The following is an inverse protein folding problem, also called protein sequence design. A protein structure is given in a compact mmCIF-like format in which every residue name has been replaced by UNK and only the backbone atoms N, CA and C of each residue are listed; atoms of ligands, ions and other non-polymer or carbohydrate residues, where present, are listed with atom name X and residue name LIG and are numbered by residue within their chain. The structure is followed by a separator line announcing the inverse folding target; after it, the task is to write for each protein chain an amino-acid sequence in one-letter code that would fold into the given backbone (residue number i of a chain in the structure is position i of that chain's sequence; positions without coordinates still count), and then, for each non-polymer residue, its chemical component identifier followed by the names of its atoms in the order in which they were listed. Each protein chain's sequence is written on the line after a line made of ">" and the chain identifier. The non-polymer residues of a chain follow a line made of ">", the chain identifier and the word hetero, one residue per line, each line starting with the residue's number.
data_IF_690047047286
#
_entry.id   IF_690047047286
#
_cell.length_a   1.000
_cell.length_b   1.000
_cell.length_c   1.000
_cell.angle_alpha   90.00
_cell.angle_beta   90.00
_cell.angle_gamma   90.00
#
_symmetry.space_group_name_H-M   'P 1'
#
loop_
_entity.id
_entity.type
_entity.pdbx_description
1 polymer ?
#
# COMPACT_ATOMS: atom_id res chain seq x y z
N UNK A 1 10.47 6.35 -19.43
CA UNK A 1 10.92 7.11 -18.22
C UNK A 1 9.40 7.21 -16.79
N UNK A 2 8.69 6.13 -17.08
CA UNK A 2 8.19 5.25 -15.82
C UNK A 2 8.46 4.64 -15.34
N UNK A 3 9.41 3.53 -15.77
CA UNK A 3 10.22 3.04 -14.72
C UNK A 3 10.93 3.92 -13.91
N UNK A 4 11.84 4.54 -13.96
CA UNK A 4 12.30 5.76 -12.79
C UNK A 4 12.20 6.20 -11.85
N UNK A 5 11.21 6.56 -12.36
CA UNK A 5 9.87 7.61 -11.43
C UNK A 5 9.28 6.11 -10.53
N UNK A 6 8.81 5.15 -11.02
CA UNK A 6 8.63 4.08 -10.32
C UNK A 6 9.33 3.54 -8.80
N UNK A 7 10.65 3.48 -9.75
CA UNK A 7 11.91 2.63 -8.66
C UNK A 7 12.37 3.71 -7.43
N UNK A 8 12.24 5.26 -7.49
CA UNK A 8 11.96 6.13 -6.67
C UNK A 8 10.93 6.81 -5.60
N UNK A 9 9.43 6.43 -6.23
CA UNK A 9 8.82 6.45 -5.72
C UNK A 9 8.22 5.45 -4.62
N UNK A 10 8.66 4.13 -4.85
CA UNK A 10 8.87 2.80 -3.98
C UNK A 10 9.12 3.23 -2.57
N UNK A 11 10.67 3.61 -2.20
CA UNK A 11 10.75 4.29 -0.91
C UNK A 11 10.10 5.33 -0.79
N UNK A 12 10.10 5.93 -1.38
CA UNK A 12 9.27 7.36 -0.91
C UNK A 12 8.07 6.66 -0.07
N UNK A 13 7.00 5.80 -0.54
CA UNK A 13 5.72 5.93 -0.15
C UNK A 13 6.21 4.53 0.86
N UNK A 14 7.40 4.16 1.07
CA UNK A 14 7.32 2.70 2.11
C UNK A 14 7.73 3.99 3.36
N UNK A 15 8.82 5.05 3.37
CA UNK A 15 9.00 5.81 4.14
C UNK A 15 7.96 6.54 5.48
N UNK A 16 7.21 6.87 4.11
CA UNK A 16 5.57 7.93 4.47
C UNK A 16 4.50 6.68 4.91
N UNK A 17 4.52 5.51 4.85
CA UNK A 17 3.91 4.15 5.57
C UNK A 17 4.57 3.93 6.76
N UNK A 18 5.81 3.93 6.69
CA UNK A 18 6.04 3.86 8.27
C UNK A 18 6.24 4.53 9.06
N UNK A 19 6.35 6.63 9.06
CA UNK A 19 6.16 7.45 9.62
C UNK A 19 5.06 7.18 10.16
N UNK A 20 4.19 7.30 9.27
CA UNK A 20 2.42 7.38 9.93
C UNK A 20 2.36 6.34 10.88
N UNK A 21 3.04 4.82 10.57
CA UNK A 21 2.78 3.44 11.90
C UNK A 21 3.80 3.93 13.05
N UNK A 22 4.36 4.51 12.64
CA UNK A 22 4.98 5.15 14.50
C UNK A 22 3.72 6.02 15.00
N UNK A 23 2.73 5.90 14.66
CA UNK A 23 1.65 6.54 15.80
C UNK A 23 0.51 5.49 15.70
N UNK A 24 0.96 4.59 14.47
CA UNK A 24 -0.43 3.66 14.63
C UNK A 24 0.24 2.37 14.12
N UNK A 25 0.83 1.87 15.15
CA UNK A 25 1.51 0.16 14.62
C UNK A 25 0.83 -0.95 14.03
N UNK A 26 -0.45 -0.69 14.41
CA UNK A 26 -1.46 -1.79 14.02
C UNK A 26 -1.95 -1.57 11.99
N UNK A 27 -1.05 -0.39 11.75
CA UNK A 27 -1.28 0.16 10.13
C UNK A 27 0.09 -0.31 9.57
N UNK A 28 1.55 -0.96 9.67
CA UNK A 28 2.50 -1.10 9.63
C UNK A 28 2.57 -1.96 8.57
N UNK A 29 1.69 -3.43 8.65
CA UNK A 29 1.91 -3.91 7.38
C UNK A 29 1.13 -3.80 6.47
N UNK A 30 -0.09 -2.79 6.04
CA UNK A 30 -0.89 -2.14 5.47
C UNK A 30 -0.15 -1.34 4.37
N UNK A 31 0.23 0.05 5.46
CA UNK A 31 0.72 1.19 5.09
C UNK A 31 2.62 1.10 4.46
N UNK A 32 3.15 0.21 4.86
CA UNK A 32 4.39 0.16 4.42
C UNK A 32 4.18 -0.74 3.09
N UNK A 33 3.16 -2.01 3.64
CA UNK A 33 3.93 -2.90 2.09
C UNK A 33 2.73 -2.80 1.06
N UNK A 34 1.54 -2.45 1.53
CA UNK A 34 0.63 -2.57 1.26
C UNK A 34 0.28 -1.32 0.01
N UNK A 35 0.73 -0.23 0.45
CA UNK A 35 0.81 1.05 -0.50
C UNK A 35 2.29 0.95 -1.15
N UNK A 36 2.93 0.35 -0.98
CA UNK A 36 4.19 0.29 -1.96
C UNK A 36 3.60 -0.64 -2.97
N UNK A 37 3.28 -1.86 -2.73
CA UNK A 37 2.32 -2.82 -3.67
C UNK A 37 1.60 -1.75 -4.65
N UNK A 38 0.89 -0.94 -3.66
CA UNK A 38 -0.40 -0.01 -4.54
C UNK A 38 0.45 0.87 -6.00
N UNK A 39 1.65 1.27 -5.22
CA UNK A 39 2.00 2.54 -6.08
C UNK A 39 3.05 1.62 -7.19
N UNK A 40 3.27 0.24 -6.85
CA UNK A 40 3.95 -0.22 -8.67
C UNK A 40 3.02 -0.74 -9.01
N UNK A 41 1.63 -1.36 -8.74
CA UNK A 41 0.61 -1.49 -9.82
C UNK A 41 0.18 -0.49 -10.76
N UNK A 42 -0.32 0.50 -9.82
CA UNK A 42 -0.41 1.89 -10.53
C UNK A 42 0.12 2.55 -11.65
N UNK A 43 1.49 2.08 -11.50
CA UNK A 43 2.79 2.97 -12.43
C UNK A 43 3.45 1.68 -13.41
N UNK A 44 3.32 0.18 -12.83
CA UNK A 44 4.06 -0.51 -13.81
C UNK A 44 2.59 -1.36 -15.21
N UNK A 45 3.55 -1.34 -16.57
CA UNK A 45 2.66 -1.98 -17.87
C UNK A 45 1.47 -3.17 -17.26
N UNK A 46 0.51 -2.99 -16.22
CA UNK A 46 -0.75 -4.17 -16.17
C UNK A 46 -1.47 -4.36 -16.27
N UNK A 47 -2.25 -5.24 -16.94
CA UNK A 47 -3.61 -5.23 -17.37
C UNK A 47 -4.90 -4.54 -16.19
N UNK A 48 -5.57 -3.71 -16.54
CA UNK A 48 -6.56 -2.83 -15.88
C UNK A 48 -7.33 -3.56 -14.79
N UNK A 49 -7.37 -4.89 -15.26
CA UNK A 49 -8.13 -5.96 -14.11
C UNK A 49 -7.51 -6.01 -12.92
N UNK A 50 -6.17 -5.86 -13.21
CA UNK A 50 -4.85 -6.72 -12.04
C UNK A 50 -5.41 -5.37 -11.31
N UNK A 51 -5.27 -4.44 -11.67
CA UNK A 51 -4.81 -2.83 -10.77
C UNK A 51 -6.20 -3.05 -9.50
N UNK A 52 -7.46 -3.08 -10.50
CA UNK A 52 -8.42 -3.43 -9.27
C UNK A 52 -8.90 -4.63 -8.37
N UNK A 53 -8.03 -5.06 -8.49
CA UNK A 53 -8.07 -6.64 -8.04
C UNK A 53 -6.73 -6.00 -6.71
N UNK A 54 -5.70 -5.78 -6.97
CA UNK A 54 -4.55 -5.01 -6.14
C UNK A 54 -5.31 -3.97 -5.34
N UNK A 55 -6.14 -3.01 -5.92
CA UNK A 55 -6.74 -2.10 -4.98
C UNK A 55 -7.89 -2.52 -4.04
N UNK A 56 -8.61 -3.79 -4.56
CA UNK A 56 -9.60 -4.21 -3.83
C UNK A 56 -8.96 -4.84 -2.75
N UNK A 57 -7.76 -5.87 -2.65
CA UNK A 57 -7.23 -6.70 -1.75
C UNK A 57 -6.33 -5.44 -0.57
N UNK A 58 -5.58 -4.27 -1.30
CA UNK A 58 -5.40 -3.41 0.03
C UNK A 58 -6.64 -3.03 0.94
N UNK A 59 -7.64 -2.61 0.31
CA UNK A 59 -9.27 -2.01 0.60
C UNK A 59 -9.29 -3.03 1.64
N UNK A 60 -9.42 -3.99 1.73
CA UNK A 60 -10.00 -5.33 2.63
C UNK A 60 -9.10 -5.10 3.73
N UNK A 61 -7.68 -5.07 3.33
CA UNK A 61 -6.13 -5.59 4.38
C UNK A 61 -6.46 -4.51 5.35
N UNK A 62 -6.85 -3.17 4.56
CA UNK A 62 -6.99 -1.89 5.47
C UNK A 62 -8.17 -1.87 6.50
N UNK A 63 -9.43 -2.34 5.79
CA UNK A 63 -10.70 -2.74 6.93
C UNK A 63 -10.19 -3.39 8.22
N UNK A 64 -9.36 -4.45 7.15
CA UNK A 64 -9.46 -5.69 8.34
C UNK A 64 -8.54 -5.22 9.50
N UNK A 65 -7.43 -4.82 9.35
CA UNK A 65 -6.55 -4.09 10.06
C UNK A 65 -6.89 -2.89 10.87
N UNK A 66 -8.02 -2.39 10.56
CA UNK A 66 -8.72 -1.32 11.84
C UNK A 66 -9.69 -2.43 12.47
N UNK A 67 -10.68 -3.33 11.77
CA UNK A 67 -11.71 -4.15 12.72
C UNK A 67 -10.54 -4.54 13.23
N UNK A 68 -9.49 -5.64 13.19
CA UNK A 68 -8.78 -6.34 14.45
C UNK A 68 -8.42 -5.22 15.73
N UNK A 69 -8.17 -3.91 15.00
CA UNK A 69 -7.50 -2.99 16.02
C UNK A 69 -8.72 -2.76 17.12
N UNK A 70 -10.17 -2.46 16.36
CA UNK A 70 -11.28 -2.06 17.65
C UNK A 70 -11.74 -3.72 18.05
N UNK A 71 -11.46 -4.57 17.89
CA UNK A 71 -11.97 -5.94 18.17
C UNK A 71 -13.55 -5.99 17.97
N UNK A 72 -13.26 -5.19 16.96
CA UNK A 72 -14.96 -6.18 16.28
C UNK A 72 -15.37 -6.56 15.58
#
# INVERSE_FOLDING_TARGET
>A
MRSKLSLIGVPIVMIIGYVISLSFEWLFPVLTFGAAGLYIFLFAPFHKMIRYVFLLIFLINLLSSIVLYYNI
#
